data_IF_611971657301
#
_entry.id   IF_611971657301
#
_cell.length_a   1.000
_cell.length_b   1.000
_cell.length_c   1.000
_cell.angle_alpha   90.00
_cell.angle_beta   90.00
_cell.angle_gamma   90.00
#
_symmetry.space_group_name_H-M   'P 1'
#
loop_
_entity.id
_entity.type
_entity.pdbx_description
1 polymer ?
#
# COMPACT_ATOMS: atom_id res chain seq x y z
N UNK A 1 4.65 24.77 -19.46
CA UNK A 1 2.92 25.16 -19.14
C UNK A 1 3.17 24.26 -17.56
N UNK A 2 3.23 25.26 -16.57
CA UNK A 2 3.08 24.19 -15.40
C UNK A 2 1.54 23.47 -14.63
N UNK A 3 1.33 22.66 -15.39
CA UNK A 3 0.01 22.14 -14.96
C UNK A 3 -0.50 22.02 -13.44
N UNK A 4 -1.34 23.10 -13.17
CA UNK A 4 -1.53 23.32 -11.39
C UNK A 4 -1.66 21.46 -10.71
N UNK A 5 -1.06 21.65 -9.35
CA UNK A 5 -1.82 20.87 -9.07
C UNK A 5 -2.99 20.35 -8.67
N UNK A 6 -3.47 19.31 -8.64
CA UNK A 6 -5.05 19.60 -8.20
C UNK A 6 -5.43 19.00 -7.02
N UNK A 7 -6.61 19.69 -6.85
CA UNK A 7 -6.72 20.66 -4.97
C UNK A 7 -6.60 19.09 -4.11
N UNK A 8 -6.38 19.56 -3.25
CA UNK A 8 -6.25 18.65 -2.15
C UNK A 8 -7.39 18.85 -1.10
N UNK A 9 -8.40 17.30 -1.40
CA UNK A 9 -9.41 17.22 -0.55
C UNK A 9 -9.14 17.39 0.90
N UNK A 10 -10.21 18.69 1.18
CA UNK A 10 -10.19 19.37 2.86
C UNK A 10 -10.08 18.23 3.75
N UNK A 11 -11.03 17.29 3.71
CA UNK A 11 -11.05 15.75 4.66
C UNK A 11 -9.38 15.40 4.97
N UNK A 12 -8.66 15.13 3.79
CA UNK A 12 -7.40 14.40 3.73
C UNK A 12 -6.33 15.79 4.87
N UNK A 13 -6.91 16.83 4.52
CA UNK A 13 -5.79 17.68 5.16
C UNK A 13 -6.25 18.17 6.61
N UNK A 14 -7.45 18.14 6.99
CA UNK A 14 -8.34 17.73 8.42
C UNK A 14 -7.60 16.69 9.06
N UNK A 15 -7.39 15.17 8.51
CA UNK A 15 -7.06 13.84 9.33
C UNK A 15 -5.22 14.62 9.22
N UNK A 16 -4.73 14.62 8.48
CA UNK A 16 -3.36 15.07 8.77
C UNK A 16 -2.83 15.83 9.95
N UNK A 17 -3.88 16.97 9.80
CA UNK A 17 -3.46 17.95 11.12
C UNK A 17 -3.98 17.34 12.38
N UNK A 18 -5.26 16.66 12.20
CA UNK A 18 -5.87 15.67 13.87
C UNK A 18 -5.02 15.07 13.96
N UNK A 19 -4.10 14.12 13.23
CA UNK A 19 -2.92 13.44 13.72
C UNK A 19 -1.84 13.57 13.73
N UNK A 20 -1.27 14.77 13.91
CA UNK A 20 -0.18 15.30 14.19
C UNK A 20 -0.71 16.11 15.31
N UNK A 21 -1.86 16.72 15.89
CA UNK A 21 -1.65 17.05 17.11
C UNK A 21 -2.15 15.75 17.98
N UNK A 22 -2.61 14.63 17.93
CA UNK A 22 -2.37 13.89 17.85
C UNK A 22 -1.20 12.81 18.85
N UNK A 23 -0.42 13.15 17.75
CA UNK A 23 0.80 12.24 18.04
C UNK A 23 1.86 12.75 18.41
N UNK A 24 1.68 14.36 18.28
CA UNK A 24 3.15 15.52 19.17
C UNK A 24 2.61 15.29 20.81
N UNK A 25 0.81 15.28 21.17
CA UNK A 25 0.68 14.90 22.02
C UNK A 25 1.11 13.70 22.88
N UNK A 26 1.27 12.86 22.00
CA UNK A 26 1.47 11.01 22.70
C UNK A 26 2.69 10.68 22.54
N UNK A 27 3.92 11.15 22.05
CA UNK A 27 5.13 11.21 22.30
C UNK A 27 5.95 12.24 23.13
N UNK A 28 4.81 13.68 23.82
CA UNK A 28 5.27 14.33 24.82
C UNK A 28 6.38 15.11 24.23
N UNK A 29 6.36 15.72 23.17
CA UNK A 29 7.27 16.67 22.64
C UNK A 29 6.68 18.16 22.88
N UNK A 30 5.94 18.16 23.96
CA UNK A 30 5.53 19.63 24.34
C UNK A 30 5.99 20.19 25.79
N UNK A 31 6.51 18.78 26.27
CA UNK A 31 6.82 18.89 27.92
C UNK A 31 8.33 19.34 27.98
N UNK A 32 8.90 18.93 29.32
CA UNK A 32 10.15 18.61 28.98
C UNK A 32 10.83 16.98 28.39
N UNK A 33 11.29 17.17 27.59
CA UNK A 33 11.45 15.77 25.98
C UNK A 33 12.01 14.76 27.29
N UNK A 34 11.24 14.05 27.40
CA UNK A 34 11.60 12.49 27.70
C UNK A 34 12.25 13.06 29.28
N UNK A 35 11.26 13.97 29.92
CA UNK A 35 11.37 14.57 31.66
C UNK A 35 12.90 14.64 31.81
N UNK A 36 13.43 15.23 30.63
CA UNK A 36 14.95 15.98 30.74
C UNK A 36 15.04 17.79 30.66
N UNK A 37 15.55 18.25 31.46
CA UNK A 37 15.88 19.68 31.39
C UNK A 37 16.22 20.15 29.71
N UNK A 38 16.69 18.94 28.96
CA UNK A 38 16.82 19.40 27.15
C UNK A 38 15.78 19.28 26.43
N UNK A 39 15.80 20.09 25.26
CA UNK A 39 15.33 19.96 24.43
C UNK A 39 14.79 19.20 23.37
N UNK A 40 13.66 18.95 22.60
CA UNK A 40 13.28 18.36 21.41
C UNK A 40 15.00 17.49 20.69
N UNK A 41 14.85 19.22 20.66
CA UNK A 41 16.12 19.38 19.61
C UNK A 41 17.67 18.76 19.99
N UNK A 42 17.68 19.44 21.07
CA UNK A 42 18.69 19.04 21.87
C UNK A 42 18.84 17.55 21.70
N UNK A 43 18.25 17.05 22.56
CA UNK A 43 18.20 15.57 22.36
C UNK A 43 18.38 14.96 20.70
N UNK A 44 17.82 15.01 19.72
CA UNK A 44 18.00 14.99 18.13
C UNK A 44 18.94 15.50 17.82
N UNK A 45 19.79 16.66 17.97
CA UNK A 45 21.33 16.64 17.84
C UNK A 45 22.45 15.92 18.65
N UNK A 46 22.24 15.25 19.92
CA UNK A 46 22.88 14.33 20.83
C UNK A 46 23.20 13.26 19.75
N UNK A 47 21.41 12.53 19.37
CA UNK A 47 21.31 11.34 18.58
C UNK A 47 22.03 11.48 17.38
N UNK A 48 22.17 12.23 16.45
CA UNK A 48 23.05 12.60 15.10
C UNK A 48 24.52 12.31 15.76
N UNK A 49 24.83 13.00 16.84
CA UNK A 49 26.36 13.11 17.07
C UNK A 49 26.45 11.31 17.72
N UNK A 50 25.78 11.06 18.37
CA UNK A 50 25.85 9.62 19.01
C UNK A 50 25.88 8.53 17.51
N UNK A 51 25.45 8.44 16.58
CA UNK A 51 25.36 7.44 15.97
C UNK A 51 25.83 7.84 13.95
N UNK A 52 26.22 8.88 14.28
CA UNK A 52 26.87 9.18 12.45
C UNK A 52 28.64 9.01 12.71
N UNK A 53 29.12 8.33 11.67
CA UNK A 53 30.23 7.74 11.54
C UNK A 53 31.25 8.93 11.68
N UNK A 54 30.93 10.20 10.88
CA UNK A 54 31.23 11.52 10.88
C UNK A 54 30.38 12.59 10.80
N UNK A 55 30.49 13.43 12.07
CA UNK A 55 29.31 14.10 12.78
C UNK A 55 29.81 15.85 12.06
N UNK A 56 29.26 16.40 10.86
CA UNK A 56 29.61 17.44 10.44
C UNK A 56 28.05 18.69 10.85
N UNK A 57 28.52 19.81 11.30
CA UNK A 57 27.48 21.07 12.00
C UNK A 57 26.40 21.00 11.22
N UNK A 58 26.96 21.31 9.68
CA UNK A 58 26.11 21.70 8.65
C UNK A 58 25.08 20.74 7.89
N UNK A 59 25.75 19.40 7.85
CA UNK A 59 24.91 18.15 7.25
C UNK A 59 23.94 18.13 8.44
N UNK A 60 24.30 18.02 10.00
CA UNK A 60 23.11 17.61 11.16
C UNK A 60 22.08 18.86 10.89
N UNK A 61 22.66 20.37 10.74
CA UNK A 61 21.55 21.23 10.91
C UNK A 61 20.61 21.24 9.38
N UNK A 62 21.18 20.26 8.25
CA UNK A 62 20.27 20.60 6.94
C UNK A 62 19.43 19.50 7.60
N UNK A 63 20.00 18.47 8.04
CA UNK A 63 19.12 17.17 8.00
C UNK A 63 17.92 17.54 9.36
N UNK A 64 18.25 18.01 9.81
CA UNK A 64 16.96 18.55 11.41
C UNK A 64 16.22 20.22 10.65
N UNK A 65 16.86 20.63 9.53
CA UNK A 65 15.94 21.96 9.21
C UNK A 65 16.28 23.41 10.68
N UNK A 66 17.57 23.10 10.76
CA UNK A 66 18.17 23.84 11.66
C UNK A 66 19.15 25.21 11.16
N UNK A 67 18.78 26.55 11.38
CA UNK A 67 19.37 27.09 10.71
C UNK A 67 20.99 27.23 11.63
N UNK A 68 22.12 27.98 10.88
CA UNK A 68 23.52 27.54 11.46
C UNK A 68 23.97 28.79 12.90
N UNK A 69 23.00 29.21 13.13
CA UNK A 69 23.20 30.45 14.52
C UNK A 69 22.81 29.20 15.55
N UNK A 70 21.46 28.90 15.41
CA UNK A 70 20.87 27.60 16.30
C UNK A 70 21.72 26.65 16.73
N UNK A 71 22.53 26.06 15.27
CA UNK A 71 23.14 24.98 15.67
C UNK A 71 24.40 24.96 16.48
N UNK A 72 25.14 26.45 16.35
CA UNK A 72 26.42 26.97 17.20
C UNK A 72 25.93 27.20 18.33
N UNK A 73 24.94 27.66 18.65
CA UNK A 73 24.51 27.67 19.82
C UNK A 73 24.59 26.15 20.54
N UNK A 74 23.62 25.54 19.82
CA UNK A 74 23.71 23.75 20.72
C UNK A 74 25.07 23.57 21.50
N UNK A 75 25.75 23.32 20.00
CA UNK A 75 27.34 23.24 20.02
C UNK A 75 27.92 23.40 21.37
N UNK A 76 28.18 25.07 21.08
CA UNK A 76 28.82 25.69 22.05
C UNK A 76 28.36 25.53 23.54
N UNK A 77 27.22 24.98 24.05
CA UNK A 77 26.48 24.93 25.11
C UNK A 77 26.68 22.85 25.39
N UNK A 78 27.20 22.49 24.31
CA UNK A 78 27.57 21.60 24.80
C UNK A 78 29.38 20.95 24.50
N UNK A 79 30.01 21.73 24.50
CA UNK A 79 31.25 21.87 24.73
C UNK A 79 31.71 22.23 25.93
N UNK A 80 30.42 23.75 26.52
CA UNK A 80 30.83 24.24 27.80
C UNK A 80 30.54 22.80 28.85
N UNK A 81 29.49 22.49 28.92
CA UNK A 81 29.44 21.23 29.44
C UNK A 81 30.37 19.65 29.36
N UNK A 82 31.13 20.18 28.38
CA UNK A 82 32.69 18.81 28.20
C UNK A 82 31.79 17.55 27.45
N UNK A 83 30.44 18.00 26.72
CA UNK A 83 29.69 16.53 26.15
C UNK A 83 30.41 16.57 24.79
N UNK A 84 31.19 17.27 23.74
CA UNK A 84 31.75 17.98 22.84
C UNK A 84 32.80 18.16 22.43
N UNK A 85 34.25 17.40 21.23
CA UNK A 85 34.67 17.72 20.82
C UNK A 85 34.58 17.72 19.60
N UNK A 86 35.70 18.86 19.09
CA UNK A 86 35.81 19.16 17.81
C UNK A 86 37.56 18.69 16.85
N UNK A 87 37.38 18.35 15.95
CA UNK A 87 38.38 17.69 15.56
C UNK A 87 38.48 18.85 14.10
N UNK A 88 39.93 18.96 13.56
CA UNK A 88 39.84 19.68 11.98
C UNK A 88 39.30 18.46 11.01
N UNK A 89 38.48 18.66 10.17
CA UNK A 89 38.02 17.38 9.31
C UNK A 89 38.92 17.09 8.34
N UNK A 90 39.43 15.85 7.82
CA UNK A 90 40.61 15.15 7.21
C UNK A 90 40.68 15.76 5.93
N UNK A 91 39.35 16.19 5.43
CA UNK A 91 39.59 16.49 3.63
C UNK A 91 39.06 17.94 3.23
N UNK A 92 38.47 18.80 4.29
CA UNK A 92 38.30 20.17 4.36
C UNK A 92 38.48 20.64 5.31
N UNK A 93 39.50 21.84 5.62
CA UNK A 93 40.01 22.70 6.68
C UNK A 93 38.94 23.95 7.44
N UNK A 94 37.93 23.61 6.26
CA UNK A 94 36.68 24.96 6.85
C UNK A 94 35.71 24.12 7.73
N UNK A 95 35.74 22.64 7.93
CA UNK A 95 34.84 21.69 8.54
C UNK A 95 35.57 21.39 9.94
N UNK A 96 34.73 21.24 10.95
CA UNK A 96 35.17 20.35 12.03
C UNK A 96 34.55 19.23 12.17
N UNK A 97 35.18 17.80 12.64
CA UNK A 97 34.37 16.68 12.90
C UNK A 97 33.83 16.80 14.18
N UNK A 98 32.68 16.70 14.63
CA UNK A 98 32.20 16.86 16.00
C UNK A 98 32.36 15.46 16.78
N UNK A 99 32.74 15.43 18.03
CA UNK A 99 32.72 13.95 18.75
C UNK A 99 31.59 13.87 19.78
N UNK A 100 31.07 12.84 20.46
CA UNK A 100 30.65 13.03 21.81
C UNK A 100 32.19 12.67 22.69
N UNK A 101 32.07 12.95 23.77
CA UNK A 101 33.06 12.94 24.85
C UNK A 101 32.34 11.58 25.47
N UNK A 102 33.34 10.98 26.76
CA UNK A 102 32.72 9.79 27.35
C UNK A 102 31.17 10.61 28.22
N UNK A 103 31.81 12.12 28.61
CA UNK A 103 30.50 12.68 29.64
C UNK A 103 29.13 12.67 28.77
N UNK A 104 29.87 13.08 27.33
CA UNK A 104 28.59 13.28 26.21
C UNK A 104 27.65 12.20 26.22
N UNK A 105 28.35 10.92 26.04
CA UNK A 105 27.29 9.71 25.65
C UNK A 105 27.12 9.19 27.21
N UNK A 106 27.64 9.61 28.39
CA UNK A 106 26.95 9.79 29.56
C UNK A 106 25.86 9.62 29.56
N UNK A 107 26.02 11.25 29.25
CA UNK A 107 24.46 12.08 29.66
C UNK A 107 23.24 12.17 28.41
N UNK A 108 23.74 11.27 27.33
CA UNK A 108 22.99 10.68 26.21
C UNK A 108 21.95 9.38 26.76
N UNK A 109 22.65 8.64 26.76
CA UNK A 109 22.26 7.09 27.44
C UNK A 109 20.63 7.30 27.71
N UNK A 110 20.85 7.40 29.29
CA UNK A 110 19.57 7.98 29.85
C UNK A 110 18.23 8.18 29.05
N UNK A 111 18.96 9.24 27.63
CA UNK A 111 17.66 9.89 26.91
C UNK A 111 17.37 8.56 25.84
N UNK A 112 18.04 7.97 25.49
CA UNK A 112 18.29 7.16 24.45
C UNK A 112 17.39 5.75 25.11
N UNK A 113 17.96 5.72 26.62
CA UNK A 113 17.40 4.45 26.98
C UNK A 113 15.48 5.10 27.41
N UNK A 114 15.52 6.41 27.82
CA UNK A 114 14.12 6.71 27.89
C UNK A 114 13.06 6.71 26.39
N UNK A 115 13.57 6.88 25.56
CA UNK A 115 12.74 7.26 24.34
C UNK A 115 12.48 5.65 24.25
N UNK A 116 13.45 4.89 24.20
CA UNK A 116 12.99 3.33 23.56
C UNK A 116 11.99 2.99 24.35
N UNK A 117 12.26 3.21 26.00
CA UNK A 117 11.04 2.67 26.97
C UNK A 117 9.41 3.55 26.37
N UNK A 118 9.95 4.46 26.31
CA UNK A 118 8.39 4.99 25.47
C UNK A 118 7.97 4.42 24.21
N UNK A 119 8.91 4.47 23.17
CA UNK A 119 8.36 3.46 21.89
C UNK A 119 7.67 1.98 22.72
N UNK A 120 8.23 1.52 23.25
CA UNK A 120 7.90 0.41 23.54
C UNK A 120 6.63 -0.07 24.30
N UNK A 121 6.29 1.25 25.21
CA UNK A 121 5.22 1.23 25.89
C UNK A 121 4.08 1.63 24.88
N UNK A 122 4.28 2.19 23.86
CA UNK A 122 2.90 2.55 22.74
C UNK A 122 2.87 1.79 22.11
N UNK A 123 3.73 0.43 21.81
CA UNK A 123 3.56 -0.72 21.43
C UNK A 123 3.04 -2.16 22.50
N UNK A 124 3.52 -2.00 23.82
CA UNK A 124 2.92 -2.85 24.53
C UNK A 124 1.57 -3.80 24.64
N UNK A 125 0.53 -2.70 24.71
CA UNK A 125 -0.59 -2.63 24.83
C UNK A 125 -1.62 -3.58 23.48
N UNK A 126 -0.68 -3.82 22.49
CA UNK A 126 -1.50 -4.04 20.73
C UNK A 126 -0.50 -5.73 20.29
N UNK A 127 -1.84 -6.08 20.08
CA UNK A 127 -1.57 -7.63 19.77
C UNK A 127 -0.65 -7.64 18.61
N UNK A 128 0.53 -8.96 18.48
CA UNK A 128 1.41 -8.93 17.69
C UNK A 128 0.88 -8.40 15.67
N UNK A 129 -0.09 -8.90 15.48
CA UNK A 129 -0.56 -8.42 14.06
C UNK A 129 -0.90 -6.93 14.30
N UNK A 130 -1.29 -6.66 15.21
CA UNK A 130 -1.44 -4.88 15.81
C UNK A 130 -0.34 -4.07 15.49
N UNK A 131 0.63 -4.52 16.23
CA UNK A 131 2.21 -4.37 15.91
C UNK A 131 3.06 -3.95 14.95
N UNK A 132 2.72 -4.87 13.59
CA UNK A 132 2.63 -5.37 12.59
C UNK A 132 2.54 -4.15 11.35
N UNK A 133 1.17 -4.06 12.12
CA UNK A 133 0.37 -3.27 10.82
C UNK A 133 0.42 -1.40 10.91
N UNK A 134 0.76 -1.42 12.36
CA UNK A 134 1.25 0.05 12.97
C UNK A 134 2.61 0.18 12.15
N UNK A 135 3.64 -0.52 12.17
CA UNK A 135 4.95 -0.10 12.20
C UNK A 135 5.25 -0.18 9.89
N UNK A 136 4.04 -1.12 9.60
CA UNK A 136 3.57 -1.02 7.64
C UNK A 136 3.38 0.20 7.72
N UNK A 137 2.31 0.47 8.55
CA UNK A 137 1.67 2.23 8.17
C UNK A 137 2.69 3.03 8.55
N UNK A 138 3.77 3.51 9.48
CA UNK A 138 4.71 4.12 9.66
C UNK A 138 5.70 4.09 8.63
N UNK A 139 5.78 3.47 7.98
CA UNK A 139 6.57 3.04 6.58
C UNK A 139 6.53 3.69 5.42
N UNK A 140 5.27 2.97 5.32
CA UNK A 140 3.99 3.73 4.37
C UNK A 140 3.75 5.39 4.54
N UNK A 141 3.18 5.77 5.73
CA UNK A 141 3.61 7.39 5.87
C UNK A 141 4.78 8.14 5.74
N UNK A 142 5.72 7.49 6.14
CA UNK A 142 7.25 7.96 5.68
C UNK A 142 7.65 8.26 4.60
N UNK A 143 7.43 6.91 3.31
CA UNK A 143 7.31 7.05 2.20
C UNK A 143 6.57 7.77 1.11
N UNK A 144 5.33 8.35 1.78
CA UNK A 144 5.00 9.38 1.08
C UNK A 144 4.87 10.46 0.96
N UNK A 145 5.68 10.89 2.71
CA UNK A 145 5.55 12.32 3.00
C UNK A 145 7.13 12.64 2.90
N UNK A 146 8.14 11.57 2.66
CA UNK A 146 9.63 11.96 2.30
C UNK A 146 9.75 12.64 0.76
N UNK A 147 9.69 13.91 0.80
CA UNK A 147 10.33 14.59 -0.68
C UNK A 147 10.94 14.00 -1.49
N UNK A 148 12.21 13.58 -0.85
CA UNK A 148 13.53 12.43 -1.42
C UNK A 148 13.21 11.24 -1.72
N UNK A 149 12.17 10.72 -1.51
CA UNK A 149 12.07 9.44 -1.30
C UNK A 149 11.55 8.95 -3.48
N UNK A 150 12.47 8.00 -3.35
CA UNK A 150 12.14 7.48 -5.17
C UNK A 150 10.59 7.59 -5.46
N UNK A 151 10.56 8.20 -6.34
CA UNK A 151 8.86 8.24 -6.78
C UNK A 151 8.32 6.26 -6.78
N UNK A 152 7.17 6.12 -5.67
CA UNK A 152 6.75 5.02 -5.84
C UNK A 152 6.66 4.55 -7.18
N UNK A 153 7.68 3.39 -7.57
CA UNK A 153 7.09 2.97 -8.68
C UNK A 153 5.68 2.09 -8.94
N UNK A 154 5.14 2.62 -10.36
CA UNK A 154 4.12 1.82 -10.04
C UNK A 154 4.07 0.38 -10.12
N UNK A 155 4.05 -0.34 -8.78
CA UNK A 155 4.21 -1.21 -9.04
C UNK A 155 3.35 -2.67 -9.54
N UNK A 156 4.01 -3.52 -10.36
CA UNK A 156 3.29 -3.67 -11.38
C UNK A 156 2.58 -4.98 -10.84
N UNK A 157 1.28 -5.06 -11.02
CA UNK A 157 0.57 -6.27 -10.46
C UNK A 157 1.30 -7.15 -10.77
N UNK A 158 1.74 -8.37 -9.72
CA UNK A 158 2.10 -9.68 -10.06
C UNK A 158 0.70 -10.67 -10.60
N UNK A 159 1.18 -11.72 -12.05
CA UNK A 159 0.36 -12.40 -11.89
C UNK A 159 0.37 -13.42 -11.94
N UNK A 160 -0.18 -14.67 -10.91
CA UNK A 160 0.11 -15.84 -10.49
C UNK A 160 -0.71 -17.00 -10.75
N UNK A 161 -0.84 -18.08 -10.77
CA UNK A 161 -1.39 -19.20 -10.31
C UNK A 161 -1.99 -19.07 -9.11
N UNK A 162 -3.46 -19.98 -8.57
CA UNK A 162 -3.93 -19.72 -7.48
C UNK A 162 -3.16 -20.72 -6.15
N UNK A 163 -3.22 -20.49 -4.87
CA UNK A 163 -2.98 -21.30 -3.96
C UNK A 163 -3.76 -21.74 -3.42
N UNK A 164 -3.87 -22.61 -1.89
CA UNK A 164 -5.11 -22.68 -1.38
C UNK A 164 -4.85 -21.89 -0.63
N UNK A 165 -6.42 -21.05 -0.62
CA UNK A 165 -7.54 -20.18 -0.05
C UNK A 165 -7.71 -19.49 -0.83
N UNK A 166 -6.78 -19.20 -2.19
CA UNK A 166 -7.49 -17.71 -3.46
C UNK A 166 -8.49 -18.32 -3.72
N UNK A 167 -9.46 -19.63 -4.05
CA UNK A 167 -10.34 -19.52 -4.66
C UNK A 167 -11.32 -19.60 -3.53
N UNK A 168 -11.17 -19.40 -2.35
CA UNK A 168 -12.21 -19.16 -1.19
C UNK A 168 -12.16 -17.35 -0.78
N UNK A 169 -11.07 -16.85 -1.04
CA UNK A 169 -10.77 -15.58 -1.40
C UNK A 169 -11.68 -14.91 -2.30
N UNK A 170 -11.28 -15.65 -3.36
CA UNK A 170 -12.74 -14.74 -4.92
C UNK A 170 -14.06 -14.76 -4.46
N UNK A 171 -14.67 -16.09 -3.85
CA UNK A 171 -15.58 -16.25 -3.53
C UNK A 171 -15.99 -14.78 -2.42
N UNK A 172 -15.29 -14.86 -1.18
CA UNK A 172 -15.45 -14.01 -0.51
C UNK A 172 -15.51 -12.33 -0.84
N UNK A 173 -14.65 -12.11 -2.10
CA UNK A 173 -14.23 -10.83 -2.60
C UNK A 173 -15.44 -10.82 -3.01
N UNK A 174 -16.58 -11.35 -4.16
CA UNK A 174 -17.62 -11.44 -4.66
C UNK A 174 -18.90 -11.02 -3.86
N UNK A 175 -18.90 -12.34 -2.86
CA UNK A 175 -19.87 -11.75 -1.92
C UNK A 175 -19.86 -10.69 -0.98
N UNK A 176 -18.95 -10.04 -0.24
CA UNK A 176 -18.60 -8.75 -0.23
C UNK A 176 -18.89 -7.50 -0.81
N UNK A 177 -18.25 -7.61 -1.82
CA UNK A 177 -18.23 -6.29 -3.04
C UNK A 177 -19.56 -6.36 -3.42
N UNK A 178 -20.08 -7.16 -3.59
CA UNK A 178 -21.53 -7.19 -4.20
C UNK A 178 -22.71 -6.40 -3.51
N UNK A 179 -22.54 -7.22 -2.47
CA UNK A 179 -23.51 -7.03 -1.56
C UNK A 179 -23.18 -5.63 -1.16
N UNK A 180 -21.96 -5.44 -0.83
CA UNK A 180 -22.11 -3.78 -0.42
C UNK A 180 -22.09 -2.79 -1.41
N UNK A 181 -22.06 -2.80 -3.05
CA UNK A 181 -21.93 -2.17 -3.74
C UNK A 181 -23.19 -2.33 -4.85
N UNK A 182 -24.25 -3.28 -4.60
CA UNK A 182 -25.44 -3.80 -5.82
C UNK A 182 -26.56 -3.94 -4.54
N UNK A 183 -26.11 -4.15 -3.38
CA UNK A 183 -27.64 -4.62 -2.56
C UNK A 183 -27.62 -6.09 -2.84
N UNK A 184 -27.24 -7.24 -3.00
CA UNK A 184 -27.01 -8.39 -4.07
C UNK A 184 -27.07 -9.35 -2.84
N UNK A 185 -27.80 -10.36 -2.49
CA UNK A 185 -27.84 -11.22 -1.46
C UNK A 185 -27.19 -12.44 -1.76
N UNK A 186 -27.05 -13.63 -0.69
CA UNK A 186 -26.11 -14.61 -0.57
C UNK A 186 -26.78 -15.46 -2.01
N UNK A 187 -27.53 -15.51 -2.37
CA UNK A 187 -27.79 -16.23 -3.84
C UNK A 187 -26.33 -16.29 -4.56
N UNK A 188 -26.11 -14.51 -4.71
CA UNK A 188 -24.81 -14.63 -5.84
C UNK A 188 -23.36 -15.25 -5.05
N UNK A 189 -23.74 -14.86 -4.05
CA UNK A 189 -21.91 -15.75 -3.32
C UNK A 189 -22.35 -17.20 -3.73
N UNK A 190 -23.69 -17.88 -3.85
CA UNK A 190 -23.59 -18.98 -3.64
C UNK A 190 -23.61 -19.18 -4.83
N UNK A 191 -23.97 -18.79 -6.35
CA UNK A 191 -23.67 -19.22 -7.61
C UNK A 191 -21.69 -18.95 -7.87
N UNK A 192 -21.16 -17.97 -7.13
CA UNK A 192 -19.76 -17.88 -7.42
C UNK A 192 -19.23 -19.03 -6.66
N UNK A 193 -19.44 -19.64 -5.48
CA UNK A 193 -19.13 -20.56 -4.32
C UNK A 193 -19.30 -22.42 -5.81
N UNK A 194 -20.47 -22.26 -6.28
CA UNK A 194 -20.83 -23.36 -7.07
C UNK A 194 -19.68 -23.37 -8.49
N UNK A 195 -19.41 -21.87 -8.77
CA UNK A 195 -18.27 -21.81 -9.66
C UNK A 195 -17.06 -22.21 -9.49
N UNK A 196 -16.81 -21.70 -8.18
CA UNK A 196 -14.97 -22.00 -7.65
C UNK A 196 -15.37 -23.79 -7.41
N UNK A 197 -16.01 -24.05 -6.86
CA UNK A 197 -16.36 -25.79 -6.56
C UNK A 197 -16.29 -26.75 -7.55
N UNK A 198 -16.77 -26.24 -8.70
CA UNK A 198 -16.58 -27.18 -9.81
C UNK A 198 -15.27 -26.68 -10.59
N UNK A 199 -14.89 -25.83 -10.40
CA UNK A 199 -13.15 -25.20 -10.71
C UNK A 199 -12.26 -26.27 -10.09
N UNK A 200 -12.55 -26.30 -8.56
CA UNK A 200 -11.33 -26.90 -8.31
C UNK A 200 -11.43 -28.86 -8.47
N UNK A 201 -12.50 -29.11 -8.12
CA UNK A 201 -12.81 -30.47 -8.79
C UNK A 201 -12.85 -30.81 -10.45
N UNK A 202 -12.68 -30.29 -11.18
CA UNK A 202 -12.77 -30.35 -12.25
C UNK A 202 -11.46 -29.64 -13.24
N UNK A 203 -10.59 -28.93 -12.38
CA UNK A 203 -9.81 -28.01 -13.24
C UNK A 203 -9.07 -28.88 -14.10
N UNK A 204 -9.43 -28.33 -15.46
CA UNK A 204 -8.48 -28.86 -16.41
C UNK A 204 -7.35 -28.03 -17.27
N UNK A 205 -6.07 -28.32 -16.18
CA UNK A 205 -4.86 -26.95 -16.68
C UNK A 205 -4.41 -27.03 -18.11
N UNK A 206 -4.68 -27.89 -18.88
CA UNK A 206 -4.53 -27.50 -20.50
C UNK A 206 -5.25 -26.80 -21.31
N UNK A 207 -6.71 -26.30 -20.78
CA UNK A 207 -7.39 -26.09 -21.29
C UNK A 207 -7.99 -24.91 -20.41
N UNK A 208 -7.80 -24.66 -18.70
CA UNK A 208 -8.39 -23.63 -17.99
C UNK A 208 -7.40 -22.73 -17.29
N UNK A 209 -7.39 -21.79 -16.64
CA UNK A 209 -6.66 -21.06 -16.09
C UNK A 209 -7.08 -20.28 -15.29
N UNK A 210 -6.66 -19.77 -13.98
CA UNK A 210 -6.73 -18.60 -12.71
C UNK A 210 -5.71 -17.88 -12.89
N UNK A 211 -6.40 -16.66 -12.92
CA UNK A 211 -5.09 -15.63 -12.30
C UNK A 211 -5.27 -15.11 -10.89
N UNK A 212 -4.36 -14.90 -9.78
CA UNK A 212 -4.62 -14.41 -9.04
C UNK A 212 -3.33 -12.86 -8.84
N UNK A 213 -4.46 -11.55 -8.79
CA UNK A 213 -2.85 -10.55 -9.09
C UNK A 213 -3.29 -9.58 -7.81
N UNK A 214 -1.75 -9.98 -7.82
CA UNK A 214 -1.34 -9.29 -5.85
C UNK A 214 -0.48 -7.66 -6.41
N UNK A 215 -0.51 -7.04 -5.52
CA UNK A 215 0.32 -5.76 -5.21
C UNK A 215 0.86 -5.84 -3.54
N UNK A 216 2.27 -5.81 -3.77
CA UNK A 216 2.50 -5.96 -2.09
C UNK A 216 2.16 -6.80 -1.68
N UNK A 217 2.58 -8.16 -2.32
CA UNK A 217 2.09 -9.43 -1.52
C UNK A 217 0.35 -9.79 -1.30
N UNK A 218 -0.26 -8.77 -1.50
CA UNK A 218 -1.81 -8.43 -0.96
C UNK A 218 -2.40 -9.10 -2.61
N UNK A 219 -3.70 -9.93 -2.26
CA UNK A 219 -4.04 -10.19 -3.53
C UNK A 219 -5.41 -8.98 -3.43
N UNK A 220 -5.29 -8.39 -4.76
CA UNK A 220 -5.93 -7.30 -5.39
C UNK A 220 -6.52 -7.69 -6.76
N UNK A 221 -7.01 -9.00 -7.34
CA UNK A 221 -7.93 -9.27 -8.12
C UNK A 221 -8.07 -10.36 -9.01
N UNK A 222 -8.88 -11.26 -9.42
CA UNK A 222 -8.90 -12.43 -9.98
C UNK A 222 -9.60 -12.42 -10.96
N UNK A 223 -9.21 -13.15 -12.29
CA UNK A 223 -10.09 -13.84 -13.26
C UNK A 223 -10.06 -15.66 -13.67
N UNK A 224 -10.81 -15.88 -14.47
CA UNK A 224 -10.81 -16.87 -14.87
C UNK A 224 -11.43 -17.07 -16.15
N UNK A 225 -10.04 -18.90 -16.97
CA UNK A 225 -10.45 -18.53 -17.80
C UNK A 225 -11.08 -20.01 -18.09
N UNK A 226 -12.74 -20.93 -17.82
CA UNK A 226 -13.09 -22.07 -17.92
C UNK A 226 -13.40 -22.67 -19.14
N UNK A 227 -13.42 -23.92 -19.81
CA UNK A 227 -13.85 -24.51 -20.85
C UNK A 227 -15.61 -24.90 -21.23
N UNK A 228 -15.94 -23.92 -21.87
CA UNK A 228 -17.31 -24.11 -22.58
C UNK A 228 -17.54 -24.92 -23.43
N UNK A 229 -16.51 -25.34 -24.60
CA UNK A 229 -16.30 -26.63 -25.66
C UNK A 229 -15.67 -27.00 -25.91
N UNK A 230 -14.84 -27.56 -26.78
CA UNK A 230 -13.97 -27.46 -27.74
C UNK A 230 -13.27 -26.51 -28.28
N UNK A 231 -13.93 -25.63 -28.29
CA UNK A 231 -13.57 -24.65 -29.55
C UNK A 231 -14.09 -23.35 -28.83
N UNK A 232 -14.43 -23.26 -27.81
CA UNK A 232 -15.37 -21.77 -27.10
C UNK A 232 -14.33 -21.89 -25.36
N UNK A 233 -14.18 -20.45 -25.28
CA UNK A 233 -13.95 -20.23 -23.68
C UNK A 233 -14.95 -19.36 -23.03
N UNK A 234 -14.42 -19.46 -22.19
CA UNK A 234 -15.48 -18.52 -20.73
C UNK A 234 -14.98 -17.87 -20.15
N UNK A 235 -14.89 -16.63 -20.07
CA UNK A 235 -14.13 -15.72 -19.31
C UNK A 235 -15.06 -15.71 -18.24
N UNK A 236 -14.85 -15.80 -16.41
CA UNK A 236 -15.52 -15.59 -15.50
C UNK A 236 -14.74 -15.30 -14.06
N UNK A 237 -15.76 -14.30 -12.94
CA UNK A 237 -15.29 -14.00 -12.15
C UNK A 237 -13.79 -13.23 -12.40
N UNK A 238 -14.37 -12.33 -13.21
CA UNK A 238 -13.55 -10.77 -12.91
C UNK A 238 -13.81 -9.74 -11.80
N UNK A 239 -13.06 -10.08 -10.37
CA UNK A 239 -12.68 -9.29 -9.24
C UNK A 239 -11.70 -7.93 -9.51
N UNK A 240 -12.03 -7.39 -8.80
CA UNK A 240 -11.08 -6.55 -8.44
C UNK A 240 -11.03 -5.39 -7.16
N UNK A 241 -10.29 -5.73 -5.86
CA UNK A 241 -10.67 -5.19 -4.82
C UNK A 241 -10.69 -3.53 -4.95
N UNK A 242 -11.44 -3.15 -3.89
CA UNK A 242 -11.57 -1.56 -4.41
C UNK A 242 -10.27 -0.77 -4.64
N UNK A 243 -9.23 -1.25 -3.86
CA UNK A 243 -7.72 -0.47 -4.14
C UNK A 243 -7.08 -0.70 -5.20
N UNK A 244 -7.49 -1.28 -6.07
CA UNK A 244 -6.81 -1.66 -7.38
C UNK A 244 -7.45 -1.01 -8.91
N UNK A 245 -8.58 -0.55 -8.10
CA UNK A 245 -9.63 -0.29 -9.45
C UNK A 245 -8.81 1.27 -10.44
N UNK A 246 -9.05 1.38 -11.36
CA UNK A 246 -8.36 2.69 -11.82
C UNK A 246 -6.63 2.71 -12.36
N UNK A 247 -6.35 1.64 -12.27
CA UNK A 247 -4.63 0.94 -12.23
C UNK A 247 -4.51 0.42 -14.02
N UNK A 248 -5.82 -0.05 -14.26
CA UNK A 248 -5.73 -0.90 -15.53
C UNK A 248 -5.40 -1.99 -16.02
N UNK A 249 -5.37 -2.75 -13.95
CA UNK A 249 -5.59 -4.08 -14.01
C UNK A 249 -6.31 -4.85 -14.20
N UNK A 250 -7.61 -4.63 -14.09
CA UNK A 250 -9.12 -5.24 -14.75
C UNK A 250 -8.67 -5.53 -16.00
N UNK A 251 -8.45 -4.21 -17.42
CA UNK A 251 -7.95 -4.62 -18.29
C UNK A 251 -6.83 -5.56 -18.80
N UNK A 252 -5.89 -5.20 -17.81
CA UNK A 252 -4.75 -6.46 -18.24
C UNK A 252 -4.86 -7.65 -18.11
N UNK A 253 -5.61 -8.34 -16.57
CA UNK A 253 -6.12 -9.70 -16.61
C UNK A 253 -7.31 -10.02 -17.70
N UNK A 254 -8.02 -9.21 -18.67
CA UNK A 254 -8.28 -9.61 -19.55
C UNK A 254 -7.73 -9.79 -20.94
N UNK A 255 -6.91 -9.09 -21.11
CA UNK A 255 -6.05 -9.64 -21.90
C UNK A 255 -5.42 -10.69 -22.15
N UNK A 256 -4.62 -11.19 -20.53
CA UNK A 256 -4.02 -12.41 -20.73
C UNK A 256 -5.04 -13.37 -20.62
N UNK A 257 -6.01 -13.36 -20.22
CA UNK A 257 -7.23 -14.32 -20.76
C UNK A 257 -7.65 -14.34 -22.02
N UNK A 258 -7.60 -13.72 -23.13
CA UNK A 258 -7.52 -13.77 -24.37
C UNK A 258 -6.67 -14.09 -24.72
N UNK A 259 -5.21 -13.52 -24.72
CA UNK A 259 -4.26 -14.37 -25.31
C UNK A 259 -3.68 -16.24 -24.52
N UNK A 260 -4.23 -16.42 -23.76
CA UNK A 260 -4.29 -17.51 -23.16
C UNK A 260 -5.14 -18.51 -23.75
N UNK A 261 -6.57 -17.81 -24.43
CA UNK A 261 -6.83 -18.66 -25.31
C UNK A 261 -6.83 -18.72 -26.31
N UNK A 262 -6.64 -17.69 -27.17
CA UNK A 262 -5.86 -17.81 -28.48
C UNK A 262 -4.56 -18.93 -28.38
N UNK A 263 -3.54 -18.79 -27.55
CA UNK A 263 -2.56 -19.57 -27.37
C UNK A 263 -3.11 -21.16 -27.58
N UNK A 264 -4.22 -21.41 -27.00
CA UNK A 264 -4.47 -22.60 -26.54
C UNK A 264 -5.64 -23.23 -27.70
N UNK A 265 -5.41 -22.28 -28.83
CA UNK A 265 -6.29 -22.59 -30.02
C UNK A 265 -7.88 -22.25 -29.89
N UNK A 266 -8.63 -21.38 -28.72
CA UNK A 266 -9.94 -21.71 -29.31
C UNK A 266 -10.53 -20.47 -29.99
N UNK A 267 -11.26 -20.83 -30.40
CA UNK A 267 -12.08 -20.20 -31.77
C UNK A 267 -12.92 -19.06 -31.40
N UNK A 268 -13.61 -18.76 -30.06
CA UNK A 268 -14.34 -17.88 -29.72
C UNK A 268 -14.20 -17.68 -27.94
N UNK A 269 -14.38 -16.70 -27.29
CA UNK A 269 -14.54 -16.45 -26.06
C UNK A 269 -16.08 -15.74 -25.46
N UNK A 270 -16.33 -16.26 -24.51
CA UNK A 270 -17.96 -15.99 -24.29
C UNK A 270 -18.11 -15.21 -22.58
N UNK A 271 -18.58 -14.43 -21.94
CA UNK A 271 -19.05 -14.04 -20.91
C UNK A 271 -20.41 -14.09 -20.84
N UNK A 272 -20.69 -13.77 -19.21
CA UNK A 272 -22.00 -13.50 -18.84
C UNK A 272 -22.04 -12.60 -17.96
N UNK A 273 -22.72 -11.67 -17.84
CA UNK A 273 -22.36 -10.20 -16.56
C UNK A 273 -24.09 -9.32 -16.50
N UNK A 274 -24.26 -8.67 -16.06
CA UNK A 274 -25.37 -7.90 -15.30
C UNK A 274 -25.06 -6.37 -15.89
N UNK A 275 -26.10 -5.89 -17.01
CA UNK A 275 -26.04 -4.49 -17.60
C UNK A 275 -25.10 -3.55 -16.07
N UNK A 276 -26.11 -3.59 -15.46
CA UNK A 276 -25.58 -2.47 -14.25
C UNK A 276 -24.05 -2.69 -13.83
N UNK A 277 -23.04 -3.61 -14.44
CA UNK A 277 -22.00 -3.45 -13.92
C UNK A 277 -20.87 -3.15 -15.10
N UNK A 278 -20.93 -1.62 -15.29
CA UNK A 278 -20.86 -0.61 -16.10
C UNK A 278 -19.51 -0.65 -16.50
N UNK A 279 -18.22 -0.64 -15.21
CA UNK A 279 -16.88 -0.96 -15.55
C UNK A 279 -16.59 -1.88 -16.25
N UNK A 280 -17.07 -3.51 -15.84
CA UNK A 280 -16.67 -4.63 -16.32
C UNK A 280 -16.90 -4.74 -18.07
N UNK A 281 -18.04 -3.57 -18.15
CA UNK A 281 -18.79 -3.89 -19.60
C UNK A 281 -17.81 -2.87 -20.10
N UNK A 282 -17.26 -1.85 -19.81
CA UNK A 282 -15.96 -1.19 -20.69
C UNK A 282 -14.81 -1.86 -20.56
N UNK A 283 -14.68 -2.54 -19.99
CA UNK A 283 -13.57 -2.89 -20.47
C UNK A 283 -13.44 -4.38 -21.41
N UNK A 284 -14.65 -5.02 -21.29
CA UNK A 284 -15.12 -6.37 -22.70
C UNK A 284 -15.22 -5.49 -24.02
N UNK A 285 -15.52 -4.06 -24.04
CA UNK A 285 -16.30 -3.55 -25.12
C UNK A 285 -15.26 -3.29 -25.29
N UNK A 286 -13.94 -2.61 -24.80
CA UNK A 286 -12.95 -1.55 -25.61
C UNK A 286 -11.74 -3.13 -25.98
N UNK A 287 -12.37 -4.21 -25.78
CA UNK A 287 -11.26 -5.58 -26.46
C UNK A 287 -11.89 -6.27 -27.27
N UNK A 288 -13.42 -5.55 -28.03
CA UNK A 288 -13.80 -6.18 -29.19
C UNK A 288 -14.82 -7.15 -28.72
N UNK A 289 -15.32 -7.41 -27.16
CA UNK A 289 -16.44 -8.19 -26.63
C UNK A 289 -17.47 -7.69 -27.47
N UNK A 290 -18.48 -8.34 -28.39
CA UNK A 290 -19.91 -7.60 -28.96
C UNK A 290 -21.02 -8.46 -27.88
N UNK A 291 -22.02 -7.34 -27.46
CA UNK A 291 -23.52 -8.08 -27.04
C UNK A 291 -23.68 -8.95 -27.75
N UNK A 292 -24.09 -9.81 -27.80
CA UNK A 292 -25.27 -11.06 -28.30
C UNK A 292 -26.74 -10.91 -28.18
N UNK A 293 -26.57 -10.99 -27.05
CA UNK A 293 -27.88 -11.28 -25.78
C UNK A 293 -28.53 -10.87 -24.45
N UNK A 294 -29.36 -9.61 -24.51
CA UNK A 294 -29.47 -9.03 -23.00
C UNK A 294 -31.29 -9.51 -22.68
N UNK A 295 -31.18 -9.80 -21.75
CA UNK A 295 -32.61 -10.56 -21.08
C UNK A 295 -32.79 -9.79 -19.69
N UNK A 296 -33.58 -9.38 -19.37
CA UNK A 296 -34.37 -9.23 -17.65
C UNK A 296 -34.68 -10.69 -17.21
N UNK A 297 -33.99 -10.57 -16.03
CA UNK A 297 -34.25 -11.65 -14.99
C UNK A 297 -34.01 -11.14 -13.56
N UNK A 298 -34.81 -12.12 -12.61
CA UNK A 298 -34.94 -12.36 -11.31
C UNK A 298 -34.04 -12.62 -10.75
N UNK A 299 -32.87 -12.13 -10.00
CA UNK A 299 -32.07 -12.60 -9.56
C UNK A 299 -31.16 -11.82 -8.45
N UNK A 300 -31.08 -12.91 -7.48
CA UNK A 300 -30.11 -11.98 -6.28
C UNK A 300 -30.61 -10.92 -5.15
N UNK A 301 -31.77 -11.23 -5.11
CA UNK A 301 -32.56 -10.18 -4.70
C UNK A 301 -33.25 -8.60 -5.08
N UNK A 302 -32.85 -8.89 -6.69
CA UNK A 302 -33.13 -7.41 -7.30
C UNK A 302 -33.77 -8.07 -8.82
N UNK A 303 -34.29 -7.44 -9.63
CA UNK A 303 -34.51 -7.30 -10.88
C UNK A 303 -33.35 -6.48 -11.49
N UNK A 304 -32.71 -7.51 -12.41
CA UNK A 304 -31.51 -7.42 -13.50
C UNK A 304 -31.62 -7.55 -14.92
N UNK A 305 -30.78 -6.99 -15.73
CA UNK A 305 -30.55 -7.56 -16.76
C UNK A 305 -29.21 -7.98 -17.38
N UNK A 306 -29.61 -9.60 -17.60
CA UNK A 306 -27.83 -10.62 -17.56
C UNK A 306 -27.63 -10.19 -19.39
N UNK A 307 -26.50 -9.92 -19.69
CA UNK A 307 -25.76 -9.45 -20.88
C UNK A 307 -24.90 -11.01 -21.37
N UNK A 308 -25.08 -11.39 -22.47
CA UNK A 308 -24.49 -12.41 -22.77
C UNK A 308 -23.29 -12.06 -24.37
N UNK A 309 -21.71 -11.99 -23.57
CA UNK A 309 -21.01 -10.97 -24.81
C UNK A 309 -20.32 -12.30 -25.23
N UNK A 310 -19.49 -11.85 -26.58
CA UNK A 310 -19.14 -13.04 -27.24
C UNK A 310 -17.80 -11.83 -28.07
N UNK A 311 -16.47 -12.74 -28.03
CA UNK A 311 -15.03 -12.26 -29.02
C UNK A 311 -14.60 -13.49 -29.91
N UNK A 312 -14.83 -13.40 -30.83
CA UNK A 312 -14.23 -14.04 -31.68
C UNK A 312 -12.41 -13.73 -31.50
N UNK A 313 -11.84 -14.94 -31.51
CA UNK A 313 -10.56 -14.69 -31.48
C UNK A 313 -9.42 -15.14 -32.46
#
# INVERSE_FOLDING_TARGET
MFTPMPPVDPAAVKAIRQFNRFYTSRIGALDPYLGSPMSLTDVRVLYELAHRETAVASEIGRDLGLDAGYMSRILRRFETEGWLTREPHPRDARQSVLRLTGSGHAAFAPLQQKSREEAAALLAPLAPAQREQLVQAMGTMQSLLDPEAPPARPQAAVLRDPAPGDIGWVVQQHGEIYAREYGWNSQFEALVAGIASEFLLKFQPEWERCWIAELNGERVGAIFVVRKSATVAQLRMLILASGARGLGLGGKLVDECIAFARLKGYKKMVLWTNSCLLAARGIYAKRGFKLMESQPHEGYGKSLVGETWELKL
#
